data_IF_724614405220
#
_entry.id   IF_724614405220
#
_cell.length_a   1.000
_cell.length_b   1.000
_cell.length_c   1.000
_cell.angle_alpha   90.00
_cell.angle_beta   90.00
_cell.angle_gamma   90.00
#
_symmetry.space_group_name_H-M   'P 1'
#
loop_
_entity.id
_entity.type
_entity.pdbx_description
1 polymer ?
#
# COMPACT_ATOMS: atom_id res chain seq x y z
N UNK A 1 -11.08 -24.95 -22.10
CA UNK A 1 -11.31 -24.56 -21.28
C UNK A 1 -9.26 -24.83 -20.39
N UNK A 2 -8.86 -23.76 -20.36
CA UNK A 2 -7.93 -23.19 -19.80
C UNK A 2 -7.90 -22.29 -18.84
N UNK A 3 -7.96 -22.66 -17.33
CA UNK A 3 -8.14 -21.79 -16.37
C UNK A 3 -6.89 -21.14 -16.27
N UNK A 4 -7.01 -20.14 -16.54
CA UNK A 4 -5.52 -19.05 -15.72
C UNK A 4 -6.56 -18.37 -14.76
N UNK A 5 -6.10 -18.61 -13.73
CA UNK A 5 -6.48 -18.29 -12.44
C UNK A 5 -5.49 -17.13 -11.99
N UNK A 6 -5.33 -15.84 -12.82
CA UNK A 6 -4.07 -14.67 -12.60
C UNK A 6 -4.70 -13.62 -11.44
N UNK A 7 -3.65 -13.28 -10.90
CA UNK A 7 -3.66 -12.98 -9.47
C UNK A 7 -4.22 -10.90 -10.35
N UNK A 8 -5.21 -10.38 -10.55
CA UNK A 8 -5.20 -9.67 -11.35
C UNK A 8 -5.43 -8.38 -10.63
N UNK A 9 -5.48 -8.52 -8.89
CA UNK A 9 -5.28 -7.21 -8.33
C UNK A 9 -4.56 -7.51 -7.36
N UNK A 10 -3.02 -7.65 -7.25
CA UNK A 10 -1.98 -7.40 -6.38
C UNK A 10 -1.51 -6.34 -6.53
N UNK A 11 -1.39 -5.06 -6.28
CA UNK A 11 -1.09 -4.01 -6.01
C UNK A 11 0.19 -3.20 -5.13
N UNK A 12 0.89 -2.09 -5.46
CA UNK A 12 1.75 -1.73 -4.43
C UNK A 12 1.32 -1.37 -3.38
N UNK A 13 1.62 -1.23 -1.90
CA UNK A 13 1.53 -0.43 -0.80
C UNK A 13 2.16 0.68 -0.98
N UNK A 14 3.31 0.83 -1.52
CA UNK A 14 4.33 2.08 -1.69
C UNK A 14 4.76 2.05 -3.21
N UNK A 15 4.00 3.09 -3.81
CA UNK A 15 3.91 2.80 -5.29
C UNK A 15 5.25 2.46 -5.53
N UNK A 16 5.20 1.72 -7.20
CA UNK A 16 6.93 2.09 -7.61
C UNK A 16 7.43 3.12 -7.91
N UNK A 17 6.59 3.93 -8.71
CA UNK A 17 7.55 5.15 -8.98
C UNK A 17 7.88 6.27 -7.58
N UNK A 18 7.13 6.06 -6.42
CA UNK A 18 7.53 6.27 -5.42
C UNK A 18 8.66 5.86 -4.40
N UNK A 19 8.54 4.62 -4.82
CA UNK A 19 10.08 3.81 -4.22
C UNK A 19 11.36 4.22 -4.83
N UNK A 20 11.13 4.46 -6.31
CA UNK A 20 12.17 4.43 -7.42
C UNK A 20 12.57 6.15 -6.98
N UNK A 21 11.39 7.24 -6.86
CA UNK A 21 12.27 8.70 -6.51
C UNK A 21 13.11 8.64 -5.20
N UNK A 22 13.05 7.50 -3.86
CA UNK A 22 13.48 7.55 -2.74
C UNK A 22 14.43 6.79 -2.59
N UNK A 23 15.09 6.46 -4.11
CA UNK A 23 16.29 5.84 -3.69
C UNK A 23 16.16 3.82 -2.92
N UNK A 24 14.61 3.63 -3.18
CA UNK A 24 14.56 2.30 -2.14
C UNK A 24 15.28 1.23 -3.54
N UNK A 25 15.82 0.13 -3.15
CA UNK A 25 16.54 -0.78 -4.15
C UNK A 25 14.55 -1.74 -4.47
N UNK A 26 14.87 -2.07 -5.98
CA UNK A 26 13.92 -3.34 -6.32
C UNK A 26 13.93 -3.93 -5.79
N UNK A 27 14.83 -5.05 -5.35
CA UNK A 27 14.74 -5.88 -4.28
C UNK A 27 13.78 -6.14 -3.48
N UNK A 28 13.75 -4.73 -2.86
CA UNK A 28 12.83 -4.58 -1.78
C UNK A 28 11.00 -4.27 -2.16
N UNK A 29 11.29 -3.02 -3.21
CA UNK A 29 9.71 -2.83 -2.94
C UNK A 29 9.10 -3.80 -4.38
N UNK A 30 9.80 -4.49 -4.94
CA UNK A 30 9.15 -5.51 -5.71
C UNK A 30 8.83 -6.79 -4.99
N UNK A 31 9.42 -6.79 -3.91
CA UNK A 31 8.58 -8.31 -2.94
C UNK A 31 7.40 -8.56 -2.80
N UNK A 32 6.96 -9.38 -1.94
CA UNK A 32 5.65 -9.80 -1.79
C UNK A 32 4.90 -9.16 -0.70
N UNK A 33 6.27 -8.56 0.19
CA UNK A 33 5.78 -7.81 1.51
C UNK A 33 5.56 -6.13 0.83
N UNK A 34 5.61 -5.39 -0.34
CA UNK A 34 5.08 -4.70 -0.41
C UNK A 34 3.22 -4.58 -1.40
N UNK A 35 3.47 -6.04 -1.24
CA UNK A 35 2.04 -6.43 -1.81
C UNK A 35 0.66 -6.26 -1.07
N UNK A 36 -0.65 -5.77 -2.02
CA UNK A 36 -1.76 -6.01 -1.45
C UNK A 36 -2.59 -6.62 -2.25
N UNK A 37 -4.26 -7.41 -2.10
CA UNK A 37 -5.06 -7.22 -2.80
C UNK A 37 -5.62 -6.11 -3.06
N UNK A 38 -5.81 -4.93 -3.79
CA UNK A 38 -6.43 -3.77 -4.30
C UNK A 38 -7.36 -3.74 -5.15
N UNK A 39 -8.59 -3.25 -4.76
CA UNK A 39 -9.76 -3.06 -5.87
C UNK A 39 -8.90 -2.08 -6.87
N UNK A 40 -9.72 -2.06 -8.34
CA UNK A 40 -9.22 -1.24 -9.20
C UNK A 40 -9.77 0.01 -9.02
N UNK A 41 -10.33 0.38 -8.03
CA UNK A 41 -10.84 1.54 -7.26
C UNK A 41 -9.83 2.84 -6.62
N UNK A 42 -9.40 1.39 -5.72
CA UNK A 42 -8.35 2.00 -4.94
C UNK A 42 -7.00 2.39 -5.19
N UNK A 43 -6.62 1.10 -6.28
CA UNK A 43 -5.51 1.50 -6.85
C UNK A 43 -5.02 3.04 -7.37
N UNK A 44 -6.40 2.96 -8.24
CA UNK A 44 -6.42 4.69 -8.97
C UNK A 44 -6.26 5.54 -7.92
N UNK A 45 -6.89 5.58 -7.47
CA UNK A 45 -6.82 6.71 -6.14
C UNK A 45 -5.41 6.78 -5.36
N UNK A 46 -4.95 5.78 -4.93
CA UNK A 46 -3.11 5.44 -5.08
C UNK A 46 -2.37 5.97 -5.97
N UNK A 47 -2.51 5.88 -7.23
CA UNK A 47 -1.52 6.63 -8.35
C UNK A 47 0.03 6.32 -7.87
N UNK A 48 0.77 6.86 -8.33
CA UNK A 48 2.18 7.21 -7.78
C UNK A 48 2.37 7.84 -6.77
N UNK A 49 1.22 8.02 -5.65
CA UNK A 49 1.76 8.94 -4.66
C UNK A 49 2.13 8.52 -3.26
N UNK A 50 2.96 8.66 -2.30
CA UNK A 50 3.16 8.64 -1.13
C UNK A 50 2.44 8.03 -0.16
N UNK A 51 2.14 6.88 0.84
CA UNK A 51 1.22 6.35 1.35
C UNK A 51 0.51 8.09 2.09
N UNK A 52 1.07 8.32 2.60
CA UNK A 52 0.51 9.78 3.78
C UNK A 52 -0.28 10.41 2.69
N UNK A 53 -0.31 10.55 1.68
CA UNK A 53 -1.32 11.13 0.89
C UNK A 53 -2.27 10.68 0.03
N UNK A 54 -1.95 9.39 -0.03
CA UNK A 54 -3.28 8.61 -0.70
C UNK A 54 -4.39 8.21 0.43
N UNK A 55 -3.51 7.77 1.62
CA UNK A 55 -4.79 7.10 3.38
C UNK A 55 -5.78 8.48 3.37
N UNK A 56 -4.69 9.47 3.26
CA UNK A 56 -5.96 10.78 3.44
C UNK A 56 -7.08 11.10 2.42
N UNK A 57 -6.73 11.03 1.38
CA UNK A 57 -7.75 10.61 0.40
C UNK A 57 -8.37 9.66 0.40
N UNK A 58 -7.56 8.75 0.92
CA UNK A 58 -8.98 6.95 1.26
C UNK A 58 -10.04 7.38 1.97
N UNK A 59 -9.63 7.89 3.10
CA UNK A 59 -10.30 8.56 4.30
C UNK A 59 -11.55 9.09 4.04
N UNK A 60 -11.02 10.24 3.38
CA UNK A 60 -11.99 11.33 2.76
C UNK A 60 -13.22 10.88 2.06
N UNK A 61 -12.76 10.01 0.77
CA UNK A 61 -13.62 9.61 0.04
C UNK A 61 -14.18 8.04 0.40
N UNK A 62 -14.00 7.65 1.47
CA UNK A 62 -14.76 6.64 2.22
C UNK A 62 -15.84 7.38 3.52
N UNK A 63 -15.40 8.02 3.62
CA UNK A 63 -16.07 9.03 4.72
C UNK A 63 -15.84 8.24 6.52
N UNK A 64 -14.64 7.66 6.53
CA UNK A 64 -14.34 6.48 7.62
C UNK A 64 -12.74 7.87 8.50
N UNK A 65 -12.99 7.66 9.77
CA UNK A 65 -12.07 8.12 11.01
C UNK A 65 -10.89 7.50 10.59
N UNK A 66 -9.98 8.34 11.28
CA UNK A 66 -8.23 7.51 11.25
C UNK A 66 -8.50 6.41 12.43
N UNK A 67 -9.33 5.85 13.46
CA UNK A 67 -9.27 4.89 14.06
C UNK A 67 -9.75 3.87 13.01
N UNK A 68 -10.60 4.17 12.35
CA UNK A 68 -11.21 2.59 11.65
C UNK A 68 -10.29 2.30 10.42
N UNK A 69 -9.35 3.38 10.05
CA UNK A 69 -8.41 2.98 8.81
C UNK A 69 -7.46 2.54 9.72
N UNK A 70 -7.10 3.02 10.90
CA UNK A 70 -6.00 2.04 11.38
C UNK A 70 -6.78 0.73 11.54
N UNK A 71 -7.66 0.30 12.17
CA UNK A 71 -7.95 -0.83 12.25
C UNK A 71 -7.84 -2.21 10.99
N UNK A 72 -8.41 -1.19 10.16
CA UNK A 72 -8.15 -1.88 8.51
C UNK A 72 -6.77 -2.29 8.28
N UNK A 73 -5.89 -1.14 8.60
CA UNK A 73 -4.38 -1.53 8.45
C UNK A 73 -3.87 -2.35 8.98
N UNK A 74 -4.18 -2.53 10.41
CA UNK A 74 -4.00 -3.60 11.28
C UNK A 74 -4.47 -5.06 11.18
N UNK A 75 -5.56 -5.23 10.80
CA UNK A 75 -6.27 -6.26 10.08
C UNK A 75 -5.49 -6.78 8.78
N UNK A 76 -4.57 -6.01 8.26
CA UNK A 76 -3.79 -6.90 7.01
C UNK A 76 -2.41 -6.60 7.75
N UNK A 77 -1.86 -6.64 8.52
CA UNK A 77 -0.76 -6.71 9.46
C UNK A 77 0.03 -5.45 8.85
N UNK A 78 -0.43 -4.28 8.85
CA UNK A 78 0.76 -3.09 8.05
C UNK A 78 0.47 -2.23 9.36
N UNK A 79 1.54 -1.70 9.61
CA UNK A 79 1.54 -0.77 10.86
C UNK A 79 1.14 1.15 10.27
N UNK A 80 0.05 1.53 10.40
CA UNK A 80 -0.81 2.70 10.09
C UNK A 80 0.27 3.93 10.51
N UNK A 81 1.41 3.70 11.03
CA UNK A 81 2.32 4.80 11.37
C UNK A 81 3.37 5.17 10.65
N UNK A 82 3.97 3.57 10.06
CA UNK A 82 4.72 3.39 8.93
C UNK A 82 4.42 4.01 7.57
N UNK A 83 3.02 4.05 7.01
CA UNK A 83 2.48 4.64 6.02
C UNK A 83 2.45 5.92 5.99
N UNK A 84 1.99 6.51 7.28
CA UNK A 84 1.74 8.02 7.48
C UNK A 84 3.04 8.42 7.54
N UNK A 85 3.98 8.12 8.07
CA UNK A 85 5.20 8.85 7.90
C UNK A 85 5.54 8.41 6.59
N UNK A 86 5.22 8.01 5.48
CA UNK A 86 6.11 7.41 4.10
C UNK A 86 7.50 6.75 4.65
N UNK A 87 7.50 5.45 5.78
CA UNK A 87 8.56 5.03 6.34
C UNK A 87 8.43 3.53 5.65
N UNK A 88 9.49 3.88 4.04
CA UNK A 88 9.37 2.26 3.36
C UNK A 88 10.32 1.07 4.62
N UNK A 89 11.25 1.64 5.35
CA UNK A 89 11.90 0.38 5.61
C UNK A 89 11.20 0.22 7.19
N UNK A 90 10.61 1.32 7.91
CA UNK A 90 9.67 0.42 9.22
C UNK A 90 8.59 -0.36 8.62
N UNK A 91 8.31 0.21 7.43
CA UNK A 91 6.78 -0.91 6.82
C UNK A 91 7.56 -2.25 6.69
N UNK A 92 8.87 -2.22 5.97
CA UNK A 92 9.54 -3.59 5.58
C UNK A 92 9.71 -4.37 6.43
N UNK A 93 10.65 -3.90 7.68
CA UNK A 93 10.99 -4.34 8.69
C UNK A 93 9.80 -4.88 9.69
N UNK A 94 8.90 -4.25 9.84
CA UNK A 94 7.68 -4.50 10.52
C UNK A 94 6.68 -6.16 9.82
N UNK A 95 7.19 -6.46 8.59
CA UNK A 95 6.71 -7.31 8.30
C UNK A 95 7.14 -8.44 7.36
N UNK A 96 8.85 -8.74 7.65
CA UNK A 96 9.84 -9.92 6.95
C UNK A 96 9.54 -10.86 8.12
#
# INVERSE_FOLDING_TARGET
>A
MMLQTGNDNVRYIFPRKWCEKNGIEPRLFDSVINKAPLSSRTNKIIGSKAPSIYLSKLQEKAKITKIRMDDILQSHAINPESLRSDNFQAFFDLRQ
#
